data_IF_666691047239
#
_entry.id   IF_666691047239
#
_cell.length_a   1.000
_cell.length_b   1.000
_cell.length_c   1.000
_cell.angle_alpha   90.00
_cell.angle_beta   90.00
_cell.angle_gamma   90.00
#
_symmetry.space_group_name_H-M   'P 1'
#
loop_
_entity.id
_entity.type
_entity.pdbx_description
1 polymer ?
#
# COMPACT_ATOMS: atom_id res chain seq x y z
N UNK A 1 43.67 24.27 28.66
CA UNK A 1 43.24 24.65 27.09
C UNK A 1 42.93 23.68 26.37
N UNK A 2 43.73 22.62 26.32
CA UNK A 2 43.75 21.73 25.50
C UNK A 2 42.66 20.46 25.58
N UNK A 3 42.01 20.61 27.21
CA UNK A 3 40.64 19.68 27.45
C UNK A 3 39.59 20.13 27.07
N UNK A 4 39.92 21.86 26.81
CA UNK A 4 38.55 22.84 26.74
C UNK A 4 38.44 22.90 24.90
N UNK A 5 39.27 22.84 24.51
CA UNK A 5 39.96 22.55 22.89
C UNK A 5 39.34 20.88 22.61
N UNK A 6 39.58 19.95 23.40
CA UNK A 6 38.97 18.81 23.05
C UNK A 6 37.67 18.38 22.96
N UNK A 7 36.45 19.08 23.92
CA UNK A 7 35.50 19.26 24.34
C UNK A 7 34.63 19.89 23.45
N UNK A 8 34.71 21.21 22.93
CA UNK A 8 34.94 22.17 22.15
C UNK A 8 34.59 21.29 20.53
N UNK A 9 35.78 20.64 20.08
CA UNK A 9 35.40 19.80 19.16
C UNK A 9 35.24 18.57 19.36
N UNK A 10 35.10 18.14 20.13
CA UNK A 10 34.09 16.77 20.02
C UNK A 10 32.44 17.04 20.20
N UNK A 11 32.39 18.08 21.08
CA UNK A 11 30.93 18.36 20.88
C UNK A 11 30.44 18.60 19.72
N UNK A 12 31.07 19.68 19.01
CA UNK A 12 30.56 19.80 17.89
C UNK A 12 30.42 18.91 16.99
N UNK A 13 31.19 18.05 16.61
CA UNK A 13 30.41 16.79 15.82
C UNK A 13 29.78 15.80 16.50
N UNK A 14 29.22 15.45 17.79
CA UNK A 14 28.28 14.23 18.48
C UNK A 14 26.81 15.00 18.44
N UNK A 15 27.35 16.24 18.91
CA UNK A 15 25.68 17.05 19.40
C UNK A 15 25.06 17.21 17.72
N UNK A 16 25.82 17.36 16.90
CA UNK A 16 24.69 17.08 15.17
C UNK A 16 24.11 15.95 15.23
N UNK A 17 25.34 14.96 15.14
CA UNK A 17 25.27 13.52 14.83
C UNK A 17 24.03 12.77 15.81
N UNK A 18 24.14 13.38 17.31
CA UNK A 18 22.90 12.64 17.67
C UNK A 18 21.88 13.56 17.48
N UNK A 19 21.66 14.82 16.99
CA UNK A 19 20.57 15.33 16.82
C UNK A 19 19.88 14.58 15.33
N UNK A 20 20.64 14.50 14.15
CA UNK A 20 20.33 13.87 13.29
C UNK A 20 19.91 12.61 13.66
N UNK A 21 20.53 11.61 13.91
CA UNK A 21 20.03 10.28 14.48
C UNK A 21 18.59 10.70 15.39
N UNK A 22 18.61 11.17 16.34
CA UNK A 22 17.06 11.91 16.73
C UNK A 22 15.72 11.74 15.66
N UNK A 23 16.02 12.66 15.30
CA UNK A 23 15.39 13.57 14.54
C UNK A 23 14.96 12.24 13.29
N UNK A 24 16.06 11.32 12.70
CA UNK A 24 15.74 10.15 11.80
C UNK A 24 14.64 9.26 12.56
N UNK A 25 14.86 9.41 13.85
CA UNK A 25 14.31 7.94 14.50
C UNK A 25 12.80 8.61 15.09
N UNK A 26 12.71 9.97 15.21
CA UNK A 26 11.42 10.60 15.63
C UNK A 26 10.34 10.37 14.37
N UNK A 27 11.52 11.15 13.11
CA UNK A 27 10.74 10.44 11.63
C UNK A 27 9.77 9.01 11.52
N UNK A 28 10.92 8.31 11.78
CA UNK A 28 10.47 7.10 11.22
C UNK A 28 9.83 6.51 12.41
N UNK A 29 9.35 6.58 13.44
CA UNK A 29 8.27 6.37 14.86
C UNK A 29 6.69 7.21 14.00
N UNK A 30 7.05 8.11 13.43
CA UNK A 30 6.09 8.85 12.28
C UNK A 30 5.46 8.32 11.29
N UNK A 31 6.17 7.86 11.16
CA UNK A 31 5.99 7.25 9.72
C UNK A 31 5.23 5.36 9.68
N UNK A 32 3.99 6.03 10.73
CA UNK A 32 3.28 4.39 11.06
C UNK A 32 3.00 3.89 9.13
N UNK A 33 2.89 2.98 9.49
CA UNK A 33 2.86 1.63 8.13
C UNK A 33 1.15 1.81 8.24
N UNK A 34 0.29 1.23 6.53
CA UNK A 34 -1.21 1.72 6.31
C UNK A 34 -1.41 0.88 7.02
N UNK A 35 -2.95 1.22 7.72
CA UNK A 35 -3.92 0.87 8.07
C UNK A 35 -5.10 0.83 8.57
N UNK A 36 -5.83 0.45 8.93
CA UNK A 36 -7.27 0.54 8.64
C UNK A 36 -7.97 0.26 7.08
N UNK A 37 -7.55 -0.76 6.41
CA UNK A 37 -7.59 -0.93 5.16
C UNK A 37 -8.95 -2.06 5.16
N UNK A 38 -10.04 -1.49 4.01
CA UNK A 38 -10.90 -2.18 3.57
C UNK A 38 -11.06 -2.36 2.28
N UNK A 39 -11.34 -3.89 2.01
CA UNK A 39 -11.38 -3.92 0.59
C UNK A 39 -13.27 -4.86 0.04
N UNK A 40 -13.89 -3.64 -0.55
CA UNK A 40 -15.18 -4.52 -1.10
C UNK A 40 -14.81 -5.20 -2.44
N UNK A 41 -15.24 -6.07 -2.29
CA UNK A 41 -15.77 -6.75 -3.87
C UNK A 41 -17.15 -6.20 -4.44
N UNK A 42 -17.22 -5.26 -5.79
CA UNK A 42 -18.06 -5.28 -6.38
C UNK A 42 -18.45 -6.21 -7.53
N UNK A 43 -19.36 -7.50 -7.34
CA UNK A 43 -19.42 -7.83 -8.98
C UNK A 43 -20.89 -7.70 -9.36
N UNK A 44 -21.18 -6.77 -10.81
CA UNK A 44 -22.39 -6.05 -11.13
C UNK A 44 -23.29 -7.95 -11.60
N UNK A 45 -23.19 -9.06 -11.43
CA UNK A 45 -23.76 -9.91 -11.94
C UNK A 45 -23.59 -11.14 -11.19
N UNK A 46 -24.97 -11.33 -10.71
CA UNK A 46 -24.60 -13.46 -9.56
C UNK A 46 -24.98 -14.01 -10.44
N UNK A 47 -24.76 -14.71 -11.55
CA UNK A 47 -24.77 -15.74 -12.63
C UNK A 47 -24.48 -15.41 -14.21
N UNK A 48 -23.14 -15.91 -14.32
CA UNK A 48 -22.62 -16.01 -15.57
C UNK A 48 -22.52 -17.11 -16.56
N UNK A 49 -22.12 -16.67 -17.72
CA UNK A 49 -22.02 -17.65 -18.68
C UNK A 49 -21.05 -18.17 -18.78
N UNK A 50 -20.69 -19.55 -19.77
CA UNK A 50 -19.53 -19.70 -20.25
C UNK A 50 -19.35 -19.03 -21.44
N UNK A 51 -18.03 -18.60 -21.37
CA UNK A 51 -17.66 -17.21 -22.53
C UNK A 51 -17.75 -15.91 -22.03
N UNK A 52 -18.86 -15.54 -21.03
CA UNK A 52 -19.02 -14.68 -20.23
C UNK A 52 -18.08 -13.46 -20.03
N UNK A 53 -17.88 -12.44 -20.23
CA UNK A 53 -16.63 -11.42 -19.90
C UNK A 53 -17.34 -10.88 -18.52
N UNK A 54 -16.38 -10.47 -17.25
CA UNK A 54 -17.50 -9.80 -16.40
C UNK A 54 -16.37 -8.87 -15.46
N UNK A 55 -16.80 -7.59 -14.95
CA UNK A 55 -16.13 -6.61 -15.16
C UNK A 55 -15.80 -6.51 -13.60
N UNK A 56 -14.38 -6.94 -12.58
CA UNK A 56 -14.57 -6.80 -11.28
C UNK A 56 -14.65 -5.52 -10.90
N UNK A 57 -15.02 -4.84 -10.14
CA UNK A 57 -14.47 -4.08 -9.22
C UNK A 57 -14.26 -4.14 -7.70
N UNK A 58 -12.54 -3.60 -7.34
CA UNK A 58 -12.52 -3.51 -5.75
C UNK A 58 -12.39 -1.91 -5.36
N UNK A 59 -13.23 -1.83 -4.71
CA UNK A 59 -13.43 -0.68 -3.66
C UNK A 59 -12.07 -0.67 -2.71
N UNK A 60 -11.01 -0.25 -2.48
CA UNK A 60 -10.25 -0.21 -1.93
C UNK A 60 -10.16 0.97 -1.31
N UNK A 61 -9.98 0.86 0.25
CA UNK A 61 -10.80 2.17 1.51
C UNK A 61 -8.88 2.15 2.64
N UNK A 62 -8.38 2.99 2.24
CA UNK A 62 -6.76 2.92 3.45
C UNK A 62 -7.14 4.21 4.07
N UNK A 63 -7.49 3.61 5.38
CA UNK A 63 -7.88 4.96 6.42
C UNK A 63 -6.52 5.91 7.02
N UNK A 64 -5.44 4.74 7.60
CA UNK A 64 -4.49 5.55 8.25
C UNK A 64 -3.19 4.98 8.03
N UNK A 65 -2.14 5.45 8.03
CA UNK A 65 -0.83 5.41 7.98
C UNK A 65 0.10 6.14 6.16
N UNK A 66 1.07 5.61 6.35
CA UNK A 66 2.00 6.64 4.85
C UNK A 66 2.47 4.78 4.37
N UNK A 67 2.43 4.50 3.38
CA UNK A 67 3.07 3.45 2.54
C UNK A 67 2.53 2.69 1.00
N UNK A 68 3.17 1.69 1.17
CA UNK A 68 2.75 0.81 -0.04
C UNK A 68 1.32 0.02 0.50
N UNK A 69 0.71 -0.11 -0.70
CA UNK A 69 -0.61 -1.13 0.08
C UNK A 69 -0.54 -2.32 -1.69
N UNK A 70 -0.26 -3.19 -1.44
CA UNK A 70 -0.79 -4.55 -2.56
C UNK A 70 -2.10 -4.97 -2.19
N UNK A 71 -2.48 -5.13 -3.33
CA UNK A 71 -3.80 -6.15 -2.85
C UNK A 71 -3.72 -6.81 -4.15
N UNK A 72 -4.25 -8.21 -3.94
CA UNK A 72 -4.04 -9.24 -5.21
C UNK A 72 -5.52 -9.66 -4.84
N UNK A 73 -6.30 -10.07 -6.05
CA UNK A 73 -7.28 -10.87 -6.18
C UNK A 73 -7.22 -11.79 -7.07
N UNK A 74 -7.26 -12.90 -5.67
CA UNK A 74 -6.73 -14.82 -6.54
C UNK A 74 -8.11 -14.94 -7.80
N UNK A 75 -7.78 -15.49 -8.90
CA UNK A 75 -8.73 -15.33 -9.61
C UNK A 75 -8.87 -17.48 -10.31
N UNK A 76 -10.33 -17.64 -9.72
CA UNK A 76 -10.57 -18.93 -9.99
C UNK A 76 -10.41 -19.57 -11.20
N UNK A 77 -9.89 -20.52 -10.93
CA UNK A 77 -9.43 -21.59 -12.28
C UNK A 77 -10.33 -22.03 -13.23
N UNK A 78 -11.74 -21.51 -12.92
CA UNK A 78 -12.49 -21.75 -13.94
C UNK A 78 -12.83 -20.31 -14.61
N UNK A 79 -12.33 -19.06 -14.50
CA UNK A 79 -11.76 -17.84 -15.09
C UNK A 79 -10.31 -17.49 -15.51
N UNK A 80 -10.46 -16.62 -16.78
CA UNK A 80 -9.30 -16.11 -17.02
C UNK A 80 -9.36 -14.36 -17.54
N UNK A 81 -8.30 -13.94 -16.93
CA UNK A 81 -8.28 -12.45 -16.58
C UNK A 81 -8.01 -12.31 -18.62
N UNK A 82 -9.11 -11.16 -18.49
CA UNK A 82 -8.64 -11.02 -20.12
C UNK A 82 -8.64 -9.27 -20.55
N UNK A 83 -8.68 -9.19 -19.20
CA UNK A 83 -8.30 -7.24 -19.31
C UNK A 83 -7.94 -7.05 -17.69
N UNK A 84 -7.33 -5.63 -17.88
CA UNK A 84 -5.82 -4.74 -16.37
C UNK A 84 -5.58 -6.21 -15.48
N UNK A 85 -5.09 -6.23 -14.16
CA UNK A 85 -4.46 -6.62 -13.16
C UNK A 85 -5.18 -7.02 -12.48
N UNK A 86 -5.27 -8.24 -11.71
CA UNK A 86 -5.66 -8.86 -10.71
C UNK A 86 -4.65 -8.94 -9.57
N UNK A 87 -3.25 -7.98 -9.70
CA UNK A 87 -2.14 -7.40 -8.38
C UNK A 87 -2.57 -6.00 -9.25
N UNK A 88 -2.36 -5.32 -8.08
CA UNK A 88 -2.47 -3.70 -7.80
C UNK A 88 -1.55 -3.27 -6.46
N UNK A 89 -0.58 -2.25 -7.00
CA UNK A 89 0.21 -1.87 -6.28
C UNK A 89 -0.10 -0.25 -5.73
N UNK A 90 -0.73 0.44 -5.01
CA UNK A 90 -1.15 2.00 -4.98
C UNK A 90 -0.14 2.41 -3.58
N UNK A 91 0.08 3.85 -3.77
CA UNK A 91 0.61 4.23 -2.93
C UNK A 91 -0.53 5.02 -2.00
N UNK A 92 -0.50 4.91 -0.73
CA UNK A 92 -0.87 5.84 0.13
C UNK A 92 -0.16 6.93 0.82
N UNK A 93 -0.84 8.08 0.58
CA UNK A 93 -0.25 9.51 1.07
C UNK A 93 -0.73 9.19 2.98
N UNK A 94 -0.78 10.95 3.21
CA UNK A 94 -0.81 11.05 4.41
C UNK A 94 -2.27 11.36 4.79
N UNK A 95 -3.13 11.09 3.55
CA UNK A 95 -4.79 11.75 3.84
C UNK A 95 -4.92 9.97 3.52
N UNK A 96 -6.88 10.00 4.18
CA UNK A 96 -7.01 8.73 3.87
C UNK A 96 -7.56 8.68 2.01
N UNK A 97 -7.43 7.30 1.71
CA UNK A 97 -7.34 7.24 0.28
C UNK A 97 -8.65 6.10 0.24
N UNK A 98 -9.01 6.31 -0.97
CA UNK A 98 -10.29 5.78 -1.66
C UNK A 98 -9.83 5.33 -3.11
N UNK A 99 -9.86 4.08 -3.99
CA UNK A 99 -9.12 4.10 -5.17
C UNK A 99 -10.32 2.54 -5.66
N UNK A 100 -10.87 2.82 -6.66
CA UNK A 100 -11.76 1.59 -7.09
C UNK A 100 -10.85 1.42 -8.08
N UNK A 101 -10.42 -0.47 -8.26
CA UNK A 101 -9.53 -0.95 -8.97
C UNK A 101 -10.44 -2.31 -10.00
N UNK A 102 -9.94 -2.02 -11.23
CA UNK A 102 -11.03 -2.57 -11.99
C UNK A 102 -9.69 -3.71 -12.71
N UNK A 103 -10.94 -4.62 -12.92
CA UNK A 103 -10.52 -5.84 -13.92
C UNK A 103 -11.30 -6.57 -14.58
N UNK A 104 -11.06 -7.24 -15.64
CA UNK A 104 -12.50 -8.26 -16.50
C UNK A 104 -11.71 -9.99 -16.37
N UNK A 105 -12.77 -10.79 -16.00
CA UNK A 105 -12.26 -11.78 -16.30
C UNK A 105 -13.54 -12.16 -17.02
N UNK A 106 -12.97 -13.63 -17.70
CA UNK A 106 -13.78 -14.35 -18.92
C UNK A 106 -13.88 -15.75 -18.16
N UNK A 107 -14.87 -16.14 -18.02
CA UNK A 107 -15.75 -17.45 -17.97
C UNK A 107 -15.18 -18.61 -19.02
N UNK A 108 -14.43 -19.36 -18.43
CA UNK A 108 -13.23 -20.47 -19.48
C UNK A 108 -14.13 -21.93 -18.91
N UNK A 109 -14.72 -21.69 -18.16
CA UNK A 109 -15.17 -23.45 -17.96
C UNK A 109 -16.70 -22.93 -17.01
N UNK A 110 -17.93 -24.13 -17.03
CA UNK A 110 -18.99 -24.09 -16.39
C UNK A 110 -18.66 -24.80 -15.00
N UNK A 111 -18.61 -23.48 -14.05
CA UNK A 111 -18.87 -23.52 -12.73
C UNK A 111 -20.57 -23.61 -11.84
#
# INVERSE_FOLDING_TARGET
MLVAAGVALGSFVFIPGALILASMYAVANLMRGPSGISVERIIPKDSVWVGDEVEVVLKLTVKKGIGPVFVRCPIPQVMELVDGSNLFGIWKGRSSKTVDLKFKVRTTVRG
#
